data_IF_825137133833
#
_entry.id   IF_825137133833
#
_cell.length_a   1.000
_cell.length_b   1.000
_cell.length_c   1.000
_cell.angle_alpha   90.00
_cell.angle_beta   90.00
_cell.angle_gamma   90.00
#
_symmetry.space_group_name_H-M   'P 1'
#
loop_
_entity.id
_entity.type
_entity.pdbx_description
1 polymer ?
#
# COMPACT_ATOMS: atom_id res chain seq x y z
N UNK A 1 2.86 -1.73 -12.78
CA UNK A 1 3.77 -2.20 -11.43
C UNK A 1 3.99 -0.91 -10.67
N UNK A 2 4.82 -1.15 -9.46
CA UNK A 2 5.23 0.44 -8.40
C UNK A 2 6.07 -0.30 -7.95
N UNK A 3 6.49 0.79 -7.55
CA UNK A 3 7.87 0.72 -6.43
C UNK A 3 9.04 0.79 -7.45
N UNK A 4 10.04 0.10 -7.11
CA UNK A 4 11.40 -0.02 -7.89
C UNK A 4 11.37 -0.89 -9.17
N UNK A 5 10.32 -1.80 -9.01
CA UNK A 5 9.56 -2.24 -10.81
C UNK A 5 9.12 -1.19 -11.53
N UNK A 6 9.09 0.05 -11.09
CA UNK A 6 8.40 0.98 -11.91
C UNK A 6 9.35 1.55 -12.74
N UNK A 7 11.03 1.51 -12.53
CA UNK A 7 12.45 2.21 -13.24
C UNK A 7 12.16 1.18 -14.70
N UNK A 8 11.57 -0.32 -14.73
CA UNK A 8 11.68 -0.99 -15.60
C UNK A 8 10.62 -0.78 -17.13
N UNK A 9 9.37 -0.05 -16.85
CA UNK A 9 8.08 0.62 -17.14
C UNK A 9 8.55 0.77 -18.70
N UNK A 10 9.80 1.75 -18.82
CA UNK A 10 9.93 2.44 -20.31
C UNK A 10 10.45 1.05 -21.24
N UNK A 11 11.81 0.32 -20.80
CA UNK A 11 11.86 -0.83 -21.34
C UNK A 11 10.51 -1.52 -22.34
N UNK A 12 9.69 -2.32 -20.89
CA UNK A 12 9.06 -3.32 -21.29
C UNK A 12 8.10 -2.44 -22.36
N UNK A 13 7.71 -1.10 -22.31
CA UNK A 13 6.82 -0.12 -23.12
C UNK A 13 7.51 -0.63 -24.37
N UNK A 14 8.91 -0.39 -24.95
CA UNK A 14 9.43 -0.24 -26.49
C UNK A 14 9.27 -2.06 -26.65
N UNK A 15 9.93 -2.99 -25.83
CA UNK A 15 9.89 -4.48 -25.90
C UNK A 15 8.10 -4.44 -26.69
N UNK A 16 7.20 -4.42 -25.93
CA UNK A 16 5.20 -5.48 -25.84
C UNK A 16 4.78 -4.08 -26.39
N UNK A 17 5.09 -3.03 -27.09
CA UNK A 17 4.32 -1.87 -27.30
C UNK A 17 3.69 -1.47 -25.80
N UNK A 18 3.00 0.38 -26.75
CA UNK A 18 2.40 1.30 -25.99
C UNK A 18 0.62 0.73 -25.52
N UNK A 19 0.56 0.02 -26.51
CA UNK A 19 -1.28 -0.23 -26.51
C UNK A 19 -0.93 -1.69 -25.33
N UNK A 20 -0.23 -2.40 -24.78
CA UNK A 20 -0.32 -2.83 -23.28
C UNK A 20 -0.36 -2.35 -22.05
N UNK A 21 -1.86 -2.66 -21.68
CA UNK A 21 -2.35 -2.68 -20.34
C UNK A 21 -1.48 -2.58 -19.07
N UNK A 22 -0.66 -1.93 -18.53
CA UNK A 22 -0.04 -2.37 -17.53
C UNK A 22 -0.92 -1.67 -16.16
N UNK A 23 -1.23 -3.03 -15.65
CA UNK A 23 -1.89 -3.30 -13.68
C UNK A 23 -0.95 -2.94 -12.92
N UNK A 24 -1.17 -2.42 -12.15
CA UNK A 24 -0.28 -2.16 -10.99
C UNK A 24 0.05 -3.45 -10.21
N UNK A 25 1.83 -4.02 -9.62
CA UNK A 25 1.66 -4.75 -8.88
C UNK A 25 0.91 -5.20 -7.38
N UNK A 26 0.48 -6.35 -6.69
CA UNK A 26 -0.06 -6.49 -5.56
C UNK A 26 0.65 -5.70 -4.55
N UNK A 27 -0.27 -4.79 -3.87
CA UNK A 27 0.90 -4.36 -2.68
C UNK A 27 0.67 -5.83 -1.52
N UNK A 28 1.55 -6.91 -1.37
CA UNK A 28 1.73 -7.65 -0.86
C UNK A 28 2.97 -7.82 -0.04
N UNK A 29 3.09 -8.64 1.16
CA UNK A 29 4.23 -8.98 1.89
C UNK A 29 4.26 -10.69 1.83
N UNK A 30 5.27 -10.71 2.95
CA UNK A 30 5.29 -12.49 3.02
C UNK A 30 4.64 -12.64 3.94
N UNK A 31 3.62 -12.21 5.06
CA UNK A 31 3.07 -11.83 6.19
C UNK A 31 0.97 -11.79 5.49
N UNK A 32 1.14 -11.54 4.13
CA UNK A 32 -0.05 -11.33 3.49
C UNK A 32 -0.41 -10.38 2.96
N UNK A 33 -1.53 -10.44 1.38
CA UNK A 33 -1.38 -9.50 0.58
C UNK A 33 -2.09 -8.18 1.47
N UNK A 34 -2.04 -7.13 1.09
CA UNK A 34 -2.86 -5.62 1.29
C UNK A 34 -4.17 -5.29 0.26
N UNK A 35 -3.27 -5.08 -1.17
CA UNK A 35 -4.24 -4.61 -2.26
C UNK A 35 -3.80 -5.55 -3.43
N UNK A 36 -4.96 -5.84 -4.32
CA UNK A 36 -4.95 -6.85 -5.64
C UNK A 36 -5.43 -5.69 -6.83
N UNK A 37 -4.99 -6.29 -7.60
CA UNK A 37 -5.68 -5.31 -8.97
C UNK A 37 -7.00 -6.33 -9.07
N UNK A 38 -8.20 -5.62 -8.91
CA UNK A 38 -9.28 -6.58 -9.07
C UNK A 38 -10.37 -6.24 -10.47
N UNK A 39 -9.60 -5.04 -10.90
CA UNK A 39 -9.95 -3.96 -12.45
C UNK A 39 -8.94 -3.39 -12.61
N UNK A 40 -8.74 -3.19 -13.99
CA UNK A 40 -7.89 -2.04 -14.72
C UNK A 40 -7.43 -0.49 -14.07
N UNK A 41 -7.95 -0.39 -12.36
CA UNK A 41 -6.94 0.67 -11.79
C UNK A 41 -5.80 1.02 -12.62
N UNK A 42 -5.08 2.01 -12.98
CA UNK A 42 -3.78 2.10 -13.38
C UNK A 42 -2.92 1.73 -12.82
N UNK A 43 -3.09 2.14 -11.44
CA UNK A 43 -2.01 2.53 -10.18
C UNK A 43 -2.20 2.19 -9.17
N UNK A 44 -3.25 1.54 -8.58
CA UNK A 44 -4.02 1.09 -7.82
C UNK A 44 -4.77 0.06 -7.63
N UNK A 45 -4.84 -0.68 -6.55
CA UNK A 45 -5.32 -2.21 -6.45
C UNK A 45 -6.18 -2.15 -5.21
N UNK A 46 -7.60 -3.00 -5.30
CA UNK A 46 -8.55 -2.86 -3.93
C UNK A 46 -7.80 -3.63 -2.90
N UNK A 47 -7.93 -3.15 -1.71
CA UNK A 47 -8.11 -3.83 -0.32
C UNK A 47 -8.84 -4.92 -0.13
N UNK A 48 -7.84 -6.68 -0.08
CA UNK A 48 -8.05 -7.56 0.07
C UNK A 48 -8.77 -7.89 1.39
N UNK A 49 -10.03 -7.24 1.72
CA UNK A 49 -11.02 -7.26 2.66
C UNK A 49 -11.07 -8.51 3.50
N UNK A 50 -11.04 -10.03 2.57
CA UNK A 50 -11.60 -10.96 3.05
C UNK A 50 -10.17 -11.57 3.69
N UNK A 51 -8.96 -11.44 3.59
CA UNK A 51 -7.28 -11.63 3.55
C UNK A 51 -7.16 -11.59 5.15
N UNK A 52 -7.27 -10.52 5.69
CA UNK A 52 -7.13 -10.11 7.21
C UNK A 52 -8.00 -9.31 8.04
N UNK A 53 -8.07 -8.80 8.99
CA UNK A 53 -8.44 -8.02 9.37
C UNK A 53 -7.48 -6.46 9.39
N UNK A 54 -8.11 -5.68 8.67
CA UNK A 54 -6.80 -4.05 8.38
C UNK A 54 -7.17 -3.25 9.50
N UNK A 55 -6.16 -2.53 9.66
CA UNK A 55 -5.97 -1.17 10.91
C UNK A 55 -4.90 -0.67 10.01
N UNK A 56 -4.94 0.86 10.19
CA UNK A 56 -4.21 1.94 9.46
C UNK A 56 -3.92 2.91 10.55
N UNK A 57 -2.92 3.13 10.17
CA UNK A 57 -2.53 4.67 10.93
C UNK A 57 -1.69 5.36 9.80
N UNK A 58 -2.38 7.13 10.06
CA UNK A 58 -1.80 7.83 9.26
C UNK A 58 -0.08 7.94 9.37
N UNK A 59 0.06 8.20 7.68
CA UNK A 59 1.53 7.69 7.55
C UNK A 59 2.78 8.95 8.59
N UNK A 60 2.31 10.44 8.50
CA UNK A 60 2.71 10.88 8.99
C UNK A 60 3.23 10.88 10.61
N UNK A 61 2.26 10.04 11.14
CA UNK A 61 2.64 9.30 12.50
C UNK A 61 3.78 8.10 12.41
N UNK A 62 3.89 8.34 13.60
CA UNK A 62 5.14 7.44 14.32
C UNK A 62 4.35 6.08 14.65
N UNK A 63 4.60 4.60 14.40
CA UNK A 63 4.06 3.49 15.03
C UNK A 63 4.39 3.04 16.70
N UNK A 64 3.36 2.93 17.28
CA UNK A 64 3.18 2.64 18.60
C UNK A 64 2.54 1.66 18.82
N UNK A 65 2.43 1.07 20.01
CA UNK A 65 1.87 -0.30 20.12
C UNK A 65 0.21 0.11 20.90
N UNK A 66 0.44 1.60 21.28
CA UNK A 66 -0.96 2.04 21.99
C UNK A 66 -1.73 3.16 20.97
N UNK A 67 -1.15 3.08 19.63
CA UNK A 67 -1.36 3.98 18.92
C UNK A 67 -3.41 3.51 18.03
N UNK A 68 -3.40 4.82 18.00
CA UNK A 68 -5.09 4.12 17.72
C UNK A 68 -5.37 4.21 16.15
N UNK A 69 -6.02 3.29 15.55
CA UNK A 69 -6.09 2.98 14.60
C UNK A 69 -7.23 2.82 13.68
N UNK A 70 -7.12 3.20 12.41
CA UNK A 70 -8.40 3.11 11.70
C UNK A 70 -8.63 2.16 11.06
N UNK A 71 -10.17 1.86 10.82
CA UNK A 71 -10.44 0.93 9.59
C UNK A 71 -10.88 1.47 8.06
N UNK A 72 -11.03 0.51 7.46
CA UNK A 72 -10.34 0.81 5.98
C UNK A 72 -11.67 1.63 5.76
N UNK A 73 -13.19 2.18 6.03
CA UNK A 73 -13.95 2.66 5.57
C UNK A 73 -13.80 4.11 6.04
N UNK A 74 -12.81 4.87 7.29
CA UNK A 74 -12.29 5.72 7.71
C UNK A 74 -10.99 6.52 7.35
N UNK A 75 -10.63 5.81 6.13
CA UNK A 75 -9.89 6.12 5.30
C UNK A 75 -9.99 7.46 4.21
N UNK A 76 -9.11 8.07 3.99
CA UNK A 76 -9.38 9.50 3.35
C UNK A 76 -8.66 8.96 2.14
N UNK A 77 -9.13 9.40 1.19
CA UNK A 77 -8.62 9.73 -0.70
C UNK A 77 -7.27 11.02 -0.42
N UNK A 78 -6.47 10.43 -1.06
CA UNK A 78 -5.09 11.58 -0.89
C UNK A 78 -4.61 11.52 0.44
N UNK A 79 -4.52 10.16 1.10
CA UNK A 79 -3.71 10.24 2.08
C UNK A 79 -3.28 9.20 2.45
N UNK A 80 -2.06 9.05 2.65
CA UNK A 80 -1.36 7.69 2.87
C UNK A 80 -1.08 7.25 4.57
N UNK A 81 -1.13 5.41 4.40
CA UNK A 81 -1.08 5.19 5.76
C UNK A 81 -0.16 3.86 5.51
N UNK A 82 0.22 3.77 7.18
CA UNK A 82 0.88 2.73 7.45
C UNK A 82 -0.36 1.96 7.90
N UNK A 83 -0.13 -0.11 7.03
CA UNK A 83 -0.83 -0.67 7.10
C UNK A 83 -0.65 -1.55 8.47
N UNK A 84 -1.44 -2.25 9.30
CA UNK A 84 -1.51 -3.16 10.39
C UNK A 84 -2.35 -4.38 9.87
N UNK A 85 -2.31 -5.10 10.00
CA UNK A 85 -3.10 -6.68 9.55
C UNK A 85 -2.84 -7.37 11.09
N UNK A 86 -4.30 -8.08 11.26
CA UNK A 86 -4.52 -9.21 11.85
C UNK A 86 -4.62 -10.36 10.77
N UNK A 87 -4.26 -11.53 11.06
CA UNK A 87 -4.53 -12.64 9.65
C UNK A 87 -4.14 -13.81 10.15
N UNK A 88 -4.94 -14.95 9.96
CA UNK A 88 -5.02 -16.62 10.16
C UNK A 88 -3.69 -17.14 10.61
N UNK A 89 -2.50 -16.52 9.89
CA UNK A 89 -1.12 -16.93 10.19
C UNK A 89 -0.98 -16.83 11.39
N UNK A 90 -1.24 -16.19 12.74
CA UNK A 90 -0.86 -15.98 14.00
C UNK A 90 -0.07 -14.83 14.50
N UNK A 91 -0.54 -13.24 13.10
CA UNK A 91 -0.21 -12.69 13.40
C UNK A 91 -1.30 -11.62 13.85
N UNK A 92 -1.21 -10.96 15.06
CA UNK A 92 -2.36 -9.89 15.48
C UNK A 92 -1.69 -9.07 15.53
N UNK A 93 -2.14 -7.71 14.73
CA UNK A 93 -2.00 -6.30 15.07
C UNK A 93 -0.54 -5.96 14.58
N UNK A 94 -0.22 -6.91 13.80
CA UNK A 94 1.28 -6.49 13.19
C UNK A 94 1.56 -5.65 12.08
N UNK A 95 2.38 -4.69 12.31
CA UNK A 95 2.98 -3.80 11.71
C UNK A 95 3.45 -3.73 10.49
N UNK A 96 2.94 -3.91 9.19
CA UNK A 96 3.28 -4.44 7.82
C UNK A 96 5.12 -3.59 7.22
N UNK A 97 5.05 -2.51 7.73
CA UNK A 97 6.57 -1.92 7.31
C UNK A 97 5.80 -1.09 6.32
N UNK A 98 5.05 -1.66 4.72
CA UNK A 98 4.55 -0.90 4.01
C UNK A 98 3.51 0.43 4.23
N UNK A 99 3.62 1.40 3.38
CA UNK A 99 2.68 2.38 3.88
C UNK A 99 2.03 2.57 1.90
N UNK A 100 0.48 2.27 2.08
CA UNK A 100 -0.68 2.27 1.22
C UNK A 100 -1.02 4.08 0.92
N UNK A 101 -1.23 4.27 -0.26
CA UNK A 101 -1.80 5.77 -0.78
C UNK A 101 -3.24 5.20 -0.83
N UNK A 102 -4.37 5.82 -0.38
CA UNK A 102 -5.86 5.79 -0.59
C UNK A 102 -6.15 6.66 -2.01
N UNK A 103 -5.80 5.75 -2.98
CA UNK A 103 -6.20 6.90 -4.16
C UNK A 103 -8.04 7.30 -4.49
N UNK A 104 -8.77 6.37 -4.54
CA UNK A 104 -10.19 6.51 -4.51
C UNK A 104 -11.18 4.87 -3.26
N UNK A 105 -12.23 5.30 -3.88
CA UNK A 105 -13.14 4.07 -2.64
C UNK A 105 -14.11 3.71 -3.73
N UNK A 106 -13.75 2.33 -4.31
CA UNK A 106 -15.29 1.82 -5.06
C UNK A 106 -15.73 0.70 -4.30
N UNK A 107 -17.66 0.85 -4.39
CA UNK A 107 -18.12 -0.11 -3.57
C UNK A 107 -17.86 0.09 -2.46
N UNK A 108 -17.09 0.69 -2.03
CA UNK A 108 -16.94 0.73 -0.36
C UNK A 108 -16.08 0.04 -0.07
N UNK A 109 -14.64 -0.66 -0.73
CA UNK A 109 -13.88 -0.67 -0.95
C UNK A 109 -12.49 0.23 -1.07
N UNK A 110 -11.46 0.21 -0.46
CA UNK A 110 -10.31 1.26 -0.36
C UNK A 110 -9.62 1.24 -1.65
N UNK A 111 -9.36 1.91 -2.44
CA UNK A 111 -7.98 1.45 -3.39
C UNK A 111 -6.54 1.83 -3.11
N UNK A 112 -6.06 1.00 -3.05
CA UNK A 112 -4.82 1.51 -2.31
C UNK A 112 -3.36 1.22 -3.86
N UNK A 113 -2.49 3.01 -3.41
CA UNK A 113 -1.50 2.78 -4.23
C UNK A 113 -0.38 2.55 -3.27
N UNK A 114 0.89 1.49 -3.66
CA UNK A 114 1.93 1.55 -2.69
C UNK A 114 2.83 2.82 -3.10
N UNK A 115 2.94 2.98 -1.87
CA UNK A 115 4.03 4.48 -1.56
C UNK A 115 5.01 4.06 -0.65
N UNK A 116 6.02 2.69 -0.57
CA UNK A 116 7.24 2.91 -0.24
C UNK A 116 6.92 1.69 1.20
N UNK A 117 8.23 2.12 1.81
CA UNK A 117 8.38 1.78 3.11
C UNK A 117 7.70 3.01 4.41
N UNK A 118 7.53 2.45 5.52
CA UNK A 118 7.52 3.28 6.75
C UNK A 118 8.73 3.68 7.23
N UNK A 119 10.29 2.78 7.05
CA UNK A 119 11.49 3.21 7.55
C UNK A 119 11.65 4.23 6.68
N UNK A 120 12.15 5.29 8.09
CA UNK A 120 12.72 6.68 7.77
C UNK A 120 13.90 6.96 8.38
N UNK A 121 14.49 7.42 6.93
CA UNK A 121 16.21 7.69 7.23
C UNK A 121 16.29 9.04 7.43
N UNK A 122 17.13 8.95 9.08
CA UNK A 122 17.24 10.26 9.80
C UNK A 122 18.95 10.55 9.76
N UNK A 123 18.84 12.09 8.80
CA UNK A 123 20.37 12.56 8.71
C UNK A 123 20.20 13.68 9.06
N UNK A 124 21.10 14.31 10.28
CA UNK A 124 20.87 15.80 10.91
C UNK A 124 19.52 16.33 11.13
N UNK A 125 18.69 15.45 11.37
CA UNK A 125 16.93 15.83 11.52
C UNK A 125 15.91 15.99 10.25
N UNK A 126 16.84 15.84 8.91
CA UNK A 126 16.21 15.24 7.89
C UNK A 126 15.52 14.02 8.07
N UNK A 127 13.87 14.08 7.62
CA UNK A 127 13.57 12.51 7.80
C UNK A 127 12.77 12.45 6.11
N UNK A 128 13.47 11.33 6.12
CA UNK A 128 13.16 10.89 4.54
C UNK A 128 12.46 9.48 4.73
N UNK A 129 11.92 8.94 3.30
CA UNK A 129 10.72 8.17 3.19
C UNK A 129 11.26 7.67 1.74
N UNK A 130 11.22 6.41 1.34
CA UNK A 130 11.14 5.90 -0.27
C UNK A 130 9.69 6.46 -0.84
N UNK A 131 10.10 6.88 -2.13
CA UNK A 131 9.16 7.59 -2.71
C UNK A 131 8.38 6.61 -3.83
#
# INVERSE_FOLDING_TARGET
>A
TTGVASLYLPALREEFGSEVTVLPAPVAASEGPVGVALDRHASAGSLVASASVYEFVPAEQDLAPDRATLLPHELEAGRDYHVIFSHVGGLYRYAVGDVVRVVDTAGGVPRLEYAGRGVRSDAAGERLRDA
#
